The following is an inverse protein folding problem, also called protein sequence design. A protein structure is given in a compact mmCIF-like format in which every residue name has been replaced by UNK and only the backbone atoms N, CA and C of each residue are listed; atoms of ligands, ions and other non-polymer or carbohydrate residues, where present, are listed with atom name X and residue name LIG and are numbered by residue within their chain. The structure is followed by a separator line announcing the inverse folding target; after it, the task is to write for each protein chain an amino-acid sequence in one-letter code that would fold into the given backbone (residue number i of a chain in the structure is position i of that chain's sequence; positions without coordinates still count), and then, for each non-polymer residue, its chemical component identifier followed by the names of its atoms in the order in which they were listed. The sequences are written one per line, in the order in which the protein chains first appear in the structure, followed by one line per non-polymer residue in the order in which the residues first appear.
data_IF_227248774887
#
_entry.id   IF_227248774887
#
_cell.length_a   1.000
_cell.length_b   1.000
_cell.length_c   1.000
_cell.angle_alpha   90.00
_cell.angle_beta   90.00
_cell.angle_gamma   90.00
#
_symmetry.space_group_name_H-M   'P 1'
#
loop_
_entity.id
_entity.type
_entity.pdbx_description
1 polymer ?
#
# COMPACT_ATOMS: atom_id res chain seq x y z
N UNK A 1 -6.42 6.47 -21.14
CA UNK A 1 -6.13 8.05 -20.14
C UNK A 1 -6.15 7.82 -18.92
N UNK A 2 -5.14 8.05 -18.13
CA UNK A 2 -5.06 7.99 -16.83
C UNK A 2 -5.12 9.51 -16.32
N UNK A 3 -6.99 9.70 -15.85
CA UNK A 3 -7.00 10.79 -15.09
C UNK A 3 -6.32 10.35 -13.75
N UNK A 4 -5.05 11.31 -12.88
CA UNK A 4 -4.91 11.33 -11.63
C UNK A 4 -5.19 12.80 -10.86
N UNK A 5 -6.49 12.36 -10.51
CA UNK A 5 -6.95 13.99 -9.61
C UNK A 5 -6.29 13.48 -8.14
N UNK A 6 -5.52 14.21 -7.51
CA UNK A 6 -5.62 14.35 -6.43
C UNK A 6 -5.57 15.28 -5.44
N UNK A 7 -6.84 14.69 -4.97
CA UNK A 7 -7.73 15.34 -3.81
C UNK A 7 -6.73 16.18 -2.84
N UNK A 8 -7.00 17.30 -3.03
CA UNK A 8 -5.93 17.71 -1.67
C UNK A 8 -6.18 18.03 -0.66
N UNK A 9 -7.40 16.97 -0.07
CA UNK A 9 -8.13 16.83 0.94
C UNK A 9 -8.19 15.50 1.90
N UNK A 10 -7.02 14.68 0.87
CA UNK A 10 -7.00 13.36 1.35
C UNK A 10 -5.37 12.74 0.98
N UNK A 11 -4.72 12.24 1.67
CA UNK A 11 -3.52 11.55 1.56
C UNK A 11 -3.46 10.95 0.11
N UNK A 12 -2.39 11.20 -0.52
CA UNK A 12 -1.96 10.22 -2.09
C UNK A 12 -2.62 8.74 -1.44
N UNK A 13 -3.22 8.08 -2.53
CA UNK A 13 -3.16 6.96 -2.20
C UNK A 13 -3.45 6.29 -3.56
N UNK A 14 -2.92 4.53 -3.31
CA UNK A 14 -3.42 3.84 -4.42
C UNK A 14 -3.57 2.68 -4.13
N UNK A 15 -4.49 2.22 -5.08
CA UNK A 15 -4.74 0.64 -4.55
C UNK A 15 -4.30 -0.71 -5.82
N UNK A 16 -4.31 -1.63 -5.37
CA UNK A 16 -3.42 -2.94 -6.30
C UNK A 16 -4.81 -4.23 -5.63
N UNK A 17 -4.76 -4.53 -6.51
CA UNK A 17 -6.51 -6.33 -6.55
C UNK A 17 -5.75 -7.26 -7.29
N UNK A 18 -4.87 -7.86 -6.47
CA UNK A 18 -4.69 -9.21 -6.51
C UNK A 18 -5.89 -10.84 -6.48
N UNK A 19 -5.91 -11.72 -7.48
CA UNK A 19 -6.85 -12.39 -7.02
C UNK A 19 -6.05 -13.93 -6.67
N UNK A 20 -6.26 -14.17 -5.45
CA UNK A 20 -5.86 -15.05 -4.93
C UNK A 20 -6.24 -16.53 -5.15
N UNK A 21 -5.76 -17.35 -5.82
CA UNK A 21 -6.10 -18.69 -5.96
C UNK A 21 -5.49 -20.10 -5.00
N UNK A 22 -4.94 -19.28 -4.05
CA UNK A 22 -4.05 -20.05 -3.27
C UNK A 22 -5.16 -20.71 -1.85
N UNK A 23 -4.49 -21.63 -1.43
CA UNK A 23 -5.36 -22.54 -0.07
C UNK A 23 -4.98 -21.38 0.83
N UNK A 24 -4.58 -20.09 1.29
CA UNK A 24 -4.30 -19.11 2.82
C UNK A 24 -5.42 -17.91 2.24
N UNK A 25 -6.12 -17.77 1.04
CA UNK A 25 -7.06 -17.15 1.17
C UNK A 25 -7.53 -17.83 -0.27
N UNK A 26 -8.49 -18.32 -0.62
CA UNK A 26 -9.52 -17.88 -1.87
C UNK A 26 -10.38 -16.99 -2.18
N UNK A 27 -9.81 -16.55 -3.08
CA UNK A 27 -10.52 -14.78 -3.01
C UNK A 27 -9.92 -13.48 -4.00
N UNK A 28 -10.02 -12.42 -3.73
CA UNK A 28 -9.58 -11.00 -3.85
C UNK A 28 -8.97 -10.55 -2.43
N UNK A 29 -7.77 -10.04 -2.62
CA UNK A 29 -6.82 -9.23 -1.90
C UNK A 29 -6.84 -8.04 -2.59
N UNK A 30 -7.35 -6.92 -1.56
CA UNK A 30 -6.34 -5.88 -2.16
C UNK A 30 -5.18 -5.02 -1.46
N UNK A 31 -4.69 -4.58 -2.00
CA UNK A 31 -3.33 -4.38 -1.10
C UNK A 31 -3.53 -2.44 -1.58
N UNK A 32 -3.56 -1.56 -0.32
CA UNK A 32 -3.60 0.18 -0.70
C UNK A 32 -2.51 0.43 -0.32
N UNK A 33 -2.03 1.32 -0.66
CA UNK A 33 -1.17 2.42 -0.15
C UNK A 33 -1.43 3.61 0.02
N UNK A 34 -1.19 4.86 1.13
CA UNK A 34 -1.43 5.62 1.25
C UNK A 34 -0.13 6.48 1.85
N UNK A 35 0.04 7.77 1.79
CA UNK A 35 1.49 8.29 1.95
C UNK A 35 1.26 9.18 3.66
N UNK A 36 0.67 8.45 4.33
CA UNK A 36 0.93 8.65 5.88
C UNK A 36 0.62 7.34 6.88
N UNK A 37 0.76 6.30 6.04
CA UNK A 37 0.74 4.98 7.08
C UNK A 37 1.16 3.59 5.99
N UNK A 38 1.62 4.15 4.95
CA UNK A 38 2.08 2.99 3.86
C UNK A 38 1.17 2.06 3.23
N UNK A 39 2.00 1.18 3.27
CA UNK A 39 1.07 -0.64 2.57
C UNK A 39 0.41 -0.97 4.02
N UNK A 40 -1.22 -1.21 3.53
CA UNK A 40 -1.87 -1.81 4.42
C UNK A 40 -2.73 -3.21 2.74
N UNK A 41 -3.25 -3.76 3.79
CA UNK A 41 -4.27 -5.08 2.72
C UNK A 41 -5.06 -5.82 3.12
N UNK A 42 -6.27 -6.29 2.73
CA UNK A 42 -6.94 -7.16 3.28
C UNK A 42 -8.03 -7.95 2.52
N UNK A 43 -8.56 -9.01 2.55
CA UNK A 43 -9.63 -9.43 1.63
C UNK A 43 -10.62 -8.58 1.54
N UNK A 44 -10.99 -8.85 0.25
CA UNK A 44 -12.61 -7.97 -0.42
C UNK A 44 -13.50 -8.56 0.05
N UNK A 45 -14.72 -7.76 -0.26
CA UNK A 45 -16.03 -8.89 -0.09
C UNK A 45 -16.34 -8.49 -1.16
N UNK A 46 -17.63 -9.03 -1.83
CA UNK A 46 -18.22 -9.13 -3.27
C UNK A 46 -18.32 -7.62 -3.99
N UNK A 47 -18.66 -6.28 -3.24
CA UNK A 47 -18.56 -5.38 -3.30
C UNK A 47 -17.35 -4.46 -3.52
N UNK A 48 -16.21 -4.98 -3.25
CA UNK A 48 -14.87 -4.39 -3.61
C UNK A 48 -14.13 -3.85 -2.26
N UNK A 49 -14.87 -3.89 -1.01
CA UNK A 49 -14.56 -3.26 0.82
C UNK A 49 -13.60 -3.84 0.56
N UNK A 50 -12.88 -4.01 1.84
CA UNK A 50 -12.21 -4.29 2.87
C UNK A 50 -12.25 -3.69 4.60
N UNK A 51 -12.79 -4.95 5.03
CA UNK A 51 -13.25 -4.53 6.69
C UNK A 51 -12.16 -4.20 7.88
N UNK A 52 -12.85 -3.06 8.25
CA UNK A 52 -11.60 -2.83 9.13
C UNK A 52 -10.33 -3.59 9.73
N UNK A 53 -11.80 -4.03 10.27
CA UNK A 53 -11.25 -5.58 11.42
C UNK A 53 -10.19 -6.19 10.65
N UNK A 54 -10.33 -6.23 9.22
CA UNK A 54 -9.64 -7.44 8.54
C UNK A 54 -8.42 -6.60 7.64
N UNK A 55 -8.19 -5.16 8.20
CA UNK A 55 -7.06 -4.45 7.28
C UNK A 55 -6.00 -4.53 8.30
N UNK A 56 -5.16 -5.02 7.46
CA UNK A 56 -3.57 -5.54 8.16
C UNK A 56 -2.05 -4.44 7.39
N UNK A 57 -1.98 -3.11 8.38
CA UNK A 57 -0.04 -2.50 7.41
C UNK A 57 0.83 -3.59 7.75
N UNK A 58 1.41 -3.63 6.79
CA UNK A 58 2.60 -4.16 6.00
C UNK A 58 3.35 -2.82 6.70
N UNK A 59 4.92 -4.02 7.22
CA UNK A 59 6.55 -3.35 7.67
C UNK A 59 6.63 -2.63 6.19
N UNK A 60 7.84 -1.45 6.45
CA UNK A 60 8.24 -1.27 5.22
C UNK A 60 8.42 0.26 4.95
N UNK A 61 7.59 1.06 5.50
CA UNK A 61 7.50 2.82 5.67
C UNK A 61 6.44 2.95 4.27
N UNK A 62 7.36 4.47 3.83
CA UNK A 62 6.39 5.16 2.78
C UNK A 62 6.85 4.72 1.41
N UNK A 63 7.92 4.66 1.20
CA UNK A 63 8.85 4.43 -0.20
C UNK A 63 9.73 3.15 -0.31
N UNK A 64 8.84 1.93 0.59
CA UNK A 64 9.94 0.52 0.34
C UNK A 64 10.21 0.44 -1.33
N UNK A 65 11.95 -0.09 -1.37
CA UNK A 65 12.54 -0.44 -3.12
C UNK A 65 11.18 -1.25 -3.71
N UNK A 66 10.40 -1.28 -4.66
CA UNK A 66 10.21 -2.30 -5.54
C UNK A 66 9.78 -3.66 -5.54
N UNK A 67 11.29 -4.69 -5.50
CA UNK A 67 11.86 -5.88 -4.91
C UNK A 67 11.42 -5.69 -3.71
N UNK A 68 11.39 -4.89 -2.68
CA UNK A 68 10.67 -5.17 -1.01
C UNK A 68 9.31 -5.16 -1.24
N UNK A 69 8.49 -4.66 -2.17
CA UNK A 69 7.29 -4.77 -2.33
C UNK A 69 6.14 -5.79 -2.76
N UNK A 70 7.44 -6.73 -3.76
CA UNK A 70 6.96 -7.58 -4.34
C UNK A 70 7.10 -8.61 -3.65
N UNK A 71 8.35 -8.58 -2.64
CA UNK A 71 8.93 -9.66 -1.92
C UNK A 71 7.44 -10.14 -0.76
N UNK A 72 7.30 -8.59 0.08
CA UNK A 72 6.36 -8.53 1.27
C UNK A 72 4.50 -9.21 0.43
N UNK A 73 4.52 -8.56 -0.41
CA UNK A 73 3.33 -9.78 -1.71
C UNK A 73 3.26 -10.83 -1.36
N UNK A 74 4.51 -11.48 -2.35
CA UNK A 74 4.33 -12.47 -2.30
C UNK A 74 4.54 -13.44 -0.62
N UNK A 75 4.97 -13.06 -0.02
CA UNK A 75 5.37 -13.36 1.16
C UNK A 75 3.41 -13.66 1.92
N UNK A 76 2.62 -12.65 1.75
CA UNK A 76 1.43 -12.29 1.77
C UNK A 76 0.19 -13.13 1.44
N UNK A 77 0.43 -13.47 0.01
CA UNK A 77 0.13 -14.55 -0.76
C UNK A 77 0.22 -15.85 -0.46
N UNK A 78 1.54 -15.92 0.20
CA UNK A 78 2.07 -17.15 0.62
C UNK A 78 1.23 -17.86 2.08
N UNK A 79 0.65 -16.98 3.12
CA UNK A 79 0.20 -17.04 4.37
C UNK A 79 1.62 -16.37 4.76
N UNK A 80 2.38 -15.79 4.98
CA UNK A 80 3.86 -15.84 5.31
C UNK A 80 4.14 -15.11 6.40
N UNK A 81 3.13 -13.54 5.81
CA UNK A 81 3.13 -12.33 6.38
C UNK A 81 1.73 -11.97 6.22
N UNK A 82 1.27 -11.71 7.84
CA UNK A 82 0.39 -11.54 8.12
C UNK A 82 0.36 -9.59 8.86
N UNK A 83 0.87 -9.26 8.11
CA UNK A 83 0.90 -7.32 8.94
C UNK A 83 0.38 -7.51 10.34
N UNK A 84 0.67 -6.08 10.83
CA UNK A 84 0.02 -5.71 12.25
C UNK A 84 -1.64 -4.81 12.07
N UNK A 85 -2.52 -5.19 12.77
CA UNK A 85 -3.70 -4.39 12.86
C UNK A 85 -3.80 -3.09 13.69
N UNK A 86 -2.33 -2.29 13.57
CA UNK A 86 -2.06 -1.34 14.14
C UNK A 86 -1.40 -0.70 12.93
N UNK A 87 -2.15 1.06 12.83
CA UNK A 87 -1.71 1.59 11.93
C UNK A 87 -0.58 2.76 12.27
N UNK A 88 0.40 2.53 11.28
CA UNK A 88 1.70 3.27 11.59
C UNK A 88 1.12 4.92 10.72
N UNK A 89 1.49 5.76 11.70
CA UNK A 89 1.77 6.79 11.32
C UNK A 89 3.06 7.84 11.09
N UNK A 90 3.59 7.59 9.96
CA UNK A 90 5.08 8.13 9.23
C UNK A 90 5.19 9.61 9.06
N UNK A 91 3.99 10.15 8.82
CA UNK A 91 3.95 11.59 8.16
C UNK A 91 2.52 11.71 8.53
N UNK A 92 2.15 13.15 8.27
CA UNK A 92 0.66 13.89 8.03
C UNK A 92 1.05 14.32 6.62
N UNK A 93 -0.22 13.89 5.58
CA UNK A 93 -0.16 14.65 4.14
C UNK A 93 -0.44 16.00 4.07
N UNK A 94 -0.93 17.04 5.38
CA UNK A 94 -1.15 18.53 5.64
C UNK A 94 0.73 18.68 6.43
N UNK A 95 1.25 18.07 6.38
CA UNK A 95 2.38 18.94 6.57
C UNK A 95 3.24 18.78 5.03
N UNK A 96 3.40 20.05 4.30
CA UNK A 96 3.94 20.47 3.12
C UNK A 96 5.40 20.23 3.30
N UNK A 97 5.70 20.94 4.44
CA UNK A 97 7.19 20.95 4.98
C UNK A 97 8.21 19.31 5.12
N UNK A 98 7.71 18.55 5.48
CA UNK A 98 8.18 17.42 5.91
C UNK A 98 9.24 16.60 4.79
N UNK A 99 9.53 17.45 4.22
CA UNK A 99 10.07 17.11 2.75
C UNK A 99 9.45 15.71 2.09
N UNK A 100 8.96 15.14 2.08
CA UNK A 100 8.21 13.98 1.60
C UNK A 100 8.12 14.00 -0.09
N UNK A 101 7.71 15.09 -0.07
CA UNK A 101 7.80 15.78 -2.28
C UNK A 101 9.14 14.92 -2.61
N UNK A 102 10.06 15.57 -2.00
CA UNK A 102 11.80 15.75 -2.38
C UNK A 102 12.06 14.27 -2.23
N UNK A 103 11.65 13.51 -1.31
CA UNK A 103 12.17 12.08 -1.35
C UNK A 103 11.25 11.65 -2.56
N UNK A 104 9.85 11.27 -2.24
CA UNK A 104 9.25 10.33 -3.49
C UNK A 104 9.36 10.87 -5.19
N UNK A 105 9.98 11.84 -5.26
CA UNK A 105 10.67 12.64 -6.34
C UNK A 105 11.88 11.75 -6.72
N UNK A 106 12.76 12.04 -6.02
CA UNK A 106 14.31 10.56 -5.71
C UNK A 106 13.95 9.51 -6.25
N UNK A 107 12.61 8.80 -5.37
CA UNK A 107 12.20 7.57 -5.55
C UNK A 107 11.55 7.20 -7.04
N UNK A 108 11.03 8.22 -7.28
CA UNK A 108 10.21 7.88 -8.77
C UNK A 108 11.40 7.94 -10.22
N UNK A 109 12.89 8.73 -9.82
CA UNK A 109 13.86 8.50 -10.55
C UNK A 109 14.53 7.19 -10.50
N UNK A 110 14.44 6.93 -9.15
CA UNK A 110 15.60 5.48 -8.88
C UNK A 110 14.70 4.63 -9.80
N UNK A 111 13.10 4.34 -9.43
CA UNK A 111 12.47 2.92 -9.86
C UNK A 111 12.52 3.15 -11.60
N UNK A 112 12.63 4.15 -12.32
CA UNK A 112 12.72 3.52 -13.99
C UNK A 112 13.81 3.29 -14.37
N UNK A 113 13.00 1.74 -15.07
CA UNK A 113 14.20 1.31 -15.75
C UNK A 113 14.71 2.17 -16.56
N UNK A 114 16.23 1.72 -16.14
CA UNK A 114 17.68 2.46 -17.66
C UNK A 114 17.26 2.44 -18.86
#
# INVERSE_FOLDING_TARGET
MLDHWNDPLDPRDVSVIVRSGGPAAPGRLRFVWDEESGWRFGPMDAEGWVALERTRYLPGGLLPDPDQVAAVVGRVLAGTETGSPHRPHYRSFRDYGDGFDARLAAYARAALPR
#
